data_IF_094243528324
#
_entry.id   IF_094243528324
#
_cell.length_a   1.000
_cell.length_b   1.000
_cell.length_c   1.000
_cell.angle_alpha   90.00
_cell.angle_beta   90.00
_cell.angle_gamma   90.00
#
_symmetry.space_group_name_H-M   'P 1'
#
loop_
_entity.id
_entity.type
_entity.pdbx_description
1 polymer ?
#
# COMPACT_ATOMS: atom_id res chain seq x y z
N UNK A 1 -1.76 14.39 19.07
CA UNK A 1 -1.83 14.41 17.57
C UNK A 1 -1.19 13.21 17.15
N UNK A 2 -2.04 12.51 16.49
CA UNK A 2 -1.16 11.56 15.61
C UNK A 2 -2.00 11.97 14.05
N UNK A 3 -0.48 11.63 12.90
CA UNK A 3 -0.76 11.45 11.97
C UNK A 3 -0.72 9.80 11.43
N UNK A 4 -1.86 9.47 10.32
CA UNK A 4 -1.75 8.10 9.50
C UNK A 4 -2.20 8.55 8.32
N UNK A 5 -1.57 7.14 7.72
CA UNK A 5 -2.16 7.17 5.99
C UNK A 5 -3.46 6.09 6.17
N UNK A 6 -4.40 6.96 5.55
CA UNK A 6 -5.73 6.55 5.13
C UNK A 6 -6.01 5.94 4.30
N UNK A 7 -5.72 5.05 3.84
CA UNK A 7 -6.35 4.12 2.16
C UNK A 7 -8.04 3.83 1.92
N UNK A 8 -8.30 4.88 0.74
CA UNK A 8 -9.67 4.70 0.49
C UNK A 8 -10.07 3.85 -0.88
N UNK A 9 -10.33 2.62 -0.67
CA UNK A 9 -11.30 2.01 -2.00
C UNK A 9 -12.24 1.85 -2.53
N UNK A 10 -12.06 2.76 -3.57
CA UNK A 10 -13.09 3.13 -4.24
C UNK A 10 -13.54 2.02 -5.83
N UNK A 11 -14.27 2.41 -6.67
CA UNK A 11 -14.57 2.34 -7.86
C UNK A 11 -14.08 0.44 -8.10
N UNK A 12 -13.45 0.48 -8.94
CA UNK A 12 -12.81 -1.12 -9.03
C UNK A 12 -12.10 -1.56 -8.13
N UNK A 13 -11.46 -1.11 -7.08
CA UNK A 13 -10.96 -1.31 -5.80
C UNK A 13 -11.72 -1.40 -5.01
N UNK A 14 -13.16 -0.79 -4.70
CA UNK A 14 -14.06 -1.45 -3.95
C UNK A 14 -14.24 -3.01 -3.81
N UNK A 15 -14.31 -3.34 -2.64
CA UNK A 15 -14.31 -5.07 -2.50
C UNK A 15 -12.93 -5.67 -2.51
N UNK A 16 -11.98 -5.07 -2.33
CA UNK A 16 -10.57 -5.73 -2.55
C UNK A 16 -10.10 -5.37 -1.51
N UNK A 17 -10.57 -4.94 -0.23
CA UNK A 17 -9.85 -4.29 1.11
C UNK A 17 -9.40 -5.34 1.71
N UNK A 18 -10.21 -6.15 2.09
CA UNK A 18 -9.65 -7.57 2.43
C UNK A 18 -8.45 -8.17 2.11
N UNK A 19 -8.33 -8.48 1.23
CA UNK A 19 -7.31 -8.67 0.14
C UNK A 19 -5.95 -8.21 0.12
N UNK A 20 -6.20 -6.81 -0.10
CA UNK A 20 -5.06 -5.79 0.08
C UNK A 20 -4.46 -6.35 1.61
N UNK A 21 -5.28 -5.98 2.61
CA UNK A 21 -4.60 -5.92 4.07
C UNK A 21 -3.87 -7.11 4.31
N UNK A 22 -4.22 -8.04 3.88
CA UNK A 22 -3.97 -9.21 4.14
C UNK A 22 -2.61 -9.62 3.54
N UNK A 23 -2.51 -9.12 2.25
CA UNK A 23 -1.12 -9.15 1.65
C UNK A 23 -0.25 -8.30 2.37
N UNK A 24 -0.45 -6.93 2.89
CA UNK A 24 0.27 -5.99 3.17
C UNK A 24 0.75 -6.55 4.59
N UNK A 25 -0.07 -7.27 5.71
CA UNK A 25 0.78 -7.87 6.89
C UNK A 25 1.25 -9.04 6.55
N UNK A 26 0.81 -9.44 5.51
CA UNK A 26 1.74 -11.00 5.11
C UNK A 26 3.42 -10.39 5.04
N UNK A 27 3.53 -9.37 4.26
CA UNK A 27 4.73 -9.19 3.29
C UNK A 27 5.60 -8.02 4.71
N UNK A 28 4.69 -7.68 4.94
CA UNK A 28 5.65 -6.73 6.24
C UNK A 28 6.02 -7.56 7.53
N UNK A 29 7.36 -7.43 7.88
CA UNK A 29 7.34 -7.59 9.15
C UNK A 29 6.75 -6.63 10.10
N UNK A 30 6.48 -7.22 11.00
CA UNK A 30 5.95 -6.77 12.63
C UNK A 30 4.32 -6.33 12.05
N UNK A 31 3.57 -6.76 11.80
CA UNK A 31 2.46 -6.18 10.65
C UNK A 31 1.53 -7.08 11.19
N UNK A 32 0.23 -6.85 11.52
CA UNK A 32 -1.13 -7.02 11.93
C UNK A 32 -2.55 -6.46 11.32
N UNK A 33 -3.29 -7.02 11.25
CA UNK A 33 -4.48 -6.52 10.95
C UNK A 33 -5.07 -6.18 12.57
N UNK A 34 -5.41 -4.99 13.00
CA UNK A 34 -5.99 -5.10 14.53
C UNK A 34 -7.49 -4.84 14.65
N UNK A 35 -8.15 -4.35 13.98
CA UNK A 35 -9.69 -4.07 13.71
C UNK A 35 -9.92 -4.16 12.58
N UNK A 36 -11.04 -4.63 12.28
CA UNK A 36 -12.32 -4.32 10.73
C UNK A 36 -13.59 -3.83 12.01
N UNK A 37 -13.96 -2.98 11.25
CA UNK A 37 -15.78 -2.87 11.31
C UNK A 37 -15.55 -2.66 9.44
N UNK A 38 -17.48 -3.09 9.60
CA UNK A 38 -18.17 -3.75 8.34
C UNK A 38 -19.44 -2.81 8.35
N UNK A 39 -19.38 -2.41 7.28
CA UNK A 39 -21.38 -1.68 7.33
C UNK A 39 -21.80 -2.37 7.99
N UNK A 40 -23.17 -2.20 8.24
CA UNK A 40 -24.81 -2.65 8.73
C UNK A 40 -25.16 -2.90 7.09
N UNK A 41 -25.89 -3.72 7.16
CA UNK A 41 -27.02 -3.59 6.44
C UNK A 41 -28.27 -2.37 6.25
N UNK A 42 -28.31 -1.77 4.83
CA UNK A 42 -28.82 -0.41 4.74
C UNK A 42 -28.03 0.61 4.95
N UNK A 43 -26.72 0.50 5.09
CA UNK A 43 -26.05 1.24 5.89
C UNK A 43 -25.42 2.26 4.45
N UNK A 44 -25.51 3.92 4.35
CA UNK A 44 -24.74 4.46 3.09
C UNK A 44 -23.45 3.90 3.29
N UNK A 45 -22.98 3.78 1.69
CA UNK A 45 -21.68 3.88 1.43
C UNK A 45 -20.55 2.24 1.18
N UNK A 46 -21.68 1.24 1.58
CA UNK A 46 -21.27 -0.04 2.00
C UNK A 46 -22.38 -0.72 1.85
N UNK A 47 -21.39 -2.18 1.64
CA UNK A 47 -22.63 -3.39 2.39
C UNK A 47 -21.81 -3.99 3.05
N UNK A 48 -22.57 -4.86 3.98
CA UNK A 48 -22.18 -5.42 5.37
C UNK A 48 -20.75 -6.82 4.87
N UNK A 49 -20.42 -7.07 3.52
CA UNK A 49 -19.30 -7.64 3.47
C UNK A 49 -17.57 -6.58 3.21
N UNK A 50 -18.10 -4.82 2.97
CA UNK A 50 -17.22 -4.13 2.91
C UNK A 50 -16.92 -3.80 4.20
N UNK A 51 -15.28 -3.65 4.01
CA UNK A 51 -15.27 -2.61 5.19
C UNK A 51 -15.42 -0.75 5.45
N UNK A 52 -16.21 -0.76 6.34
CA UNK A 52 -16.27 0.80 6.92
C UNK A 52 -15.20 1.68 7.45
N UNK A 53 -14.22 0.59 8.35
CA UNK A 53 -13.28 1.08 8.61
C UNK A 53 -12.00 0.24 9.74
N UNK A 54 -11.08 -0.23 9.01
CA UNK A 54 -10.11 -1.47 9.39
C UNK A 54 -8.55 -0.57 9.66
N UNK A 55 -8.14 -0.96 11.21
CA UNK A 55 -7.16 -0.47 11.39
C UNK A 55 -5.80 -1.74 11.22
N UNK A 56 -4.84 -1.02 10.56
CA UNK A 56 -3.61 -2.57 10.47
C UNK A 56 -2.52 -1.77 10.92
N UNK A 57 -1.62 -2.46 11.03
CA UNK A 57 0.31 -2.08 11.28
C UNK A 57 0.89 -2.34 10.12
N UNK A 58 2.24 -1.59 9.56
CA UNK A 58 3.01 -2.36 8.62
C UNK A 58 4.07 -1.98 9.47
N UNK A 59 4.87 -2.93 10.35
CA UNK A 59 6.74 -2.54 10.51
C UNK A 59 6.10 -2.05 12.09
N UNK A 60 4.94 -2.20 12.40
CA UNK A 60 4.57 -1.47 13.78
C UNK A 60 3.95 0.18 13.70
N UNK A 61 4.00 0.29 12.13
CA UNK A 61 3.04 1.85 12.39
C UNK A 61 1.64 1.69 11.96
N UNK A 62 0.75 2.73 12.30
CA UNK A 62 -0.54 2.20 11.77
C UNK A 62 -1.10 2.82 10.63
N UNK A 63 -1.81 2.12 9.74
CA UNK A 63 -2.44 2.39 8.91
C UNK A 63 -3.96 2.44 8.68
N UNK A 64 -4.46 2.81 8.30
CA UNK A 64 -6.27 3.00 8.08
C UNK A 64 -6.78 2.50 6.50
N UNK A 65 -8.14 2.01 6.49
CA UNK A 65 -8.88 1.54 5.11
C UNK A 65 -9.95 1.79 5.43
N UNK A 66 -10.81 1.91 4.12
CA UNK A 66 -11.98 2.20 4.40
C UNK A 66 -12.70 1.93 2.50
N UNK A 67 -13.37 1.04 2.59
CA UNK A 67 -14.22 0.91 1.20
C UNK A 67 -15.25 1.73 1.04
N UNK A 68 -15.66 2.14 -0.36
CA UNK A 68 -16.99 3.23 -0.50
C UNK A 68 -17.46 2.21 -1.89
N UNK A 69 -18.56 2.53 -1.77
CA UNK A 69 -19.08 2.03 -3.16
C UNK A 69 -19.81 2.88 -3.63
N UNK A 70 -19.71 4.55 -3.27
CA UNK A 70 -20.05 5.42 -4.28
C UNK A 70 -19.59 5.95 -5.33
N UNK A 71 -20.27 6.69 -6.51
CA UNK A 71 -19.19 6.86 -7.56
C UNK A 71 -18.45 7.75 -6.99
N UNK A 72 -17.16 7.50 -7.33
CA UNK A 72 -16.07 8.99 -6.39
C UNK A 72 -15.51 8.78 -8.68
N UNK A 73 -14.98 10.24 -9.01
CA UNK A 73 -14.28 9.97 -9.90
C UNK A 73 -12.49 10.23 -9.78
N UNK A 74 -12.39 9.82 -8.67
CA UNK A 74 -10.58 9.57 -8.37
C UNK A 74 -10.83 8.19 -7.66
N UNK A 75 -9.43 7.67 -8.00
CA UNK A 75 -9.15 6.56 -7.09
C UNK A 75 -7.35 6.64 -6.26
N UNK A 76 -6.77 5.79 -6.36
CA UNK A 76 -5.24 5.87 -5.87
C UNK A 76 -4.23 6.69 -7.09
N UNK A 77 -3.64 7.29 -6.77
CA UNK A 77 -2.53 8.24 -7.67
C UNK A 77 -0.98 7.64 -7.39
N UNK A 78 -0.65 7.75 -8.32
CA UNK A 78 1.42 7.66 -8.00
C UNK A 78 1.88 8.87 -7.13
N UNK A 79 1.18 9.97 -7.44
CA UNK A 79 1.51 11.25 -6.67
C UNK A 79 1.18 11.21 -5.25
N UNK A 80 1.07 10.25 -5.00
CA UNK A 80 1.41 10.25 -3.20
C UNK A 80 1.67 8.60 -3.25
N UNK A 81 2.55 8.14 -2.84
CA UNK A 81 3.44 7.20 -2.62
C UNK A 81 3.84 6.81 -1.17
N UNK A 82 4.06 5.23 -0.33
CA UNK A 82 4.65 5.11 0.16
C UNK A 82 5.84 4.49 0.36
N UNK A 83 6.85 5.02 0.70
CA UNK A 83 8.19 4.84 1.30
C UNK A 83 8.53 4.13 1.86
N UNK A 84 9.29 3.32 1.90
CA UNK A 84 10.26 1.70 2.27
C UNK A 84 11.24 1.95 2.17
N UNK A 85 12.20 2.14 3.23
CA UNK A 85 13.17 2.08 3.38
C UNK A 85 14.44 1.43 4.19
N UNK A 86 14.97 1.00 3.76
CA UNK A 86 15.78 0.09 4.78
C UNK A 86 17.54 -0.64 3.99
N UNK A 87 18.04 -1.06 5.21
CA UNK A 87 19.41 -1.55 4.94
C UNK A 87 19.71 -3.20 4.30
N UNK A 88 18.37 -3.60 4.58
CA UNK A 88 18.69 -5.12 3.94
C UNK A 88 17.76 -5.30 2.30
N UNK A 89 18.99 -5.76 2.07
CA UNK A 89 18.55 -5.88 0.50
C UNK A 89 17.39 -6.97 0.01
N UNK A 90 17.39 -8.19 0.59
CA UNK A 90 16.47 -8.76 0.03
C UNK A 90 15.57 -8.81 0.89
N UNK A 91 15.25 -8.04 2.10
CA UNK A 91 13.74 -7.25 2.59
C UNK A 91 13.38 -6.46 1.30
N UNK A 92 13.74 -5.25 1.02
CA UNK A 92 13.53 -4.19 0.09
C UNK A 92 13.16 -4.98 -1.64
N UNK A 93 14.04 -5.87 -1.83
CA UNK A 93 14.08 -7.16 -2.98
C UNK A 93 12.30 -7.59 -2.97
N UNK A 94 12.47 -8.44 -1.83
CA UNK A 94 11.53 -9.29 -1.84
C UNK A 94 9.65 -8.07 -1.56
N UNK A 95 9.68 -7.73 -1.02
CA UNK A 95 8.72 -6.29 -1.16
C UNK A 95 8.29 -5.80 -2.03
N UNK A 96 9.43 -5.32 -3.19
CA UNK A 96 8.90 -4.75 -4.43
C UNK A 96 8.35 -5.59 -5.40
N UNK A 97 9.11 -6.90 -5.45
CA UNK A 97 9.10 -8.14 -6.06
C UNK A 97 7.57 -8.46 -6.27
N UNK A 98 6.78 -8.70 -4.81
CA UNK A 98 6.00 -9.14 -4.37
C UNK A 98 4.52 -8.12 -5.08
N UNK A 99 4.76 -6.60 -4.29
CA UNK A 99 4.18 -6.00 -4.65
C UNK A 99 4.11 -5.49 -5.63
N UNK A 100 4.87 -5.47 -6.88
CA UNK A 100 4.22 -5.26 -8.02
C UNK A 100 4.05 -6.56 -8.76
N UNK A 101 3.98 -7.71 -8.27
CA UNK A 101 3.10 -9.25 -9.43
C UNK A 101 1.78 -8.47 -9.40
N UNK A 102 0.88 -9.97 -9.43
CA UNK A 102 0.20 -10.28 -10.02
C UNK A 102 -1.11 -8.56 -10.35
N UNK A 103 -0.97 -8.25 -10.88
CA UNK A 103 -1.51 -7.26 -11.59
C UNK A 103 -1.45 -5.66 -11.35
N UNK A 104 0.08 -5.76 -10.69
CA UNK A 104 0.78 -4.68 -10.32
C UNK A 104 1.73 -3.98 -11.61
N UNK A 105 2.16 -2.82 -11.17
CA UNK A 105 3.16 -2.27 -12.37
C UNK A 105 4.04 -1.57 -11.63
N UNK A 106 5.78 -2.64 -12.47
CA UNK A 106 6.79 -1.45 -12.52
C UNK A 106 6.71 -0.07 -12.96
N UNK A 107 7.12 0.56 -12.43
CA UNK A 107 7.23 2.45 -12.91
C UNK A 107 8.32 2.52 -12.62
N UNK A 108 9.46 2.30 -11.72
CA UNK A 108 10.57 2.36 -11.82
C UNK A 108 11.93 1.23 -11.67
N UNK A 109 12.46 0.09 -12.29
CA UNK A 109 13.06 -0.88 -11.45
C UNK A 109 13.50 -0.74 -10.60
N UNK A 110 13.60 -1.60 -9.90
CA UNK A 110 14.80 -1.66 -8.65
C UNK A 110 16.35 -2.21 -9.28
N UNK A 111 16.73 -0.73 -8.98
CA UNK A 111 18.28 -0.93 -9.32
C UNK A 111 19.53 0.34 -8.53
N UNK A 112 20.23 -0.23 -8.78
CA UNK A 112 21.33 1.28 -8.63
C UNK A 112 21.51 1.97 -9.93
N UNK A 113 21.01 3.37 -9.78
CA UNK A 113 21.07 4.75 -10.37
C UNK A 113 22.22 5.50 -10.40
N UNK A 114 23.29 5.10 -9.71
CA UNK A 114 24.58 5.71 -9.14
C UNK A 114 24.55 7.08 -8.15
N UNK A 115 25.72 7.22 -7.66
CA UNK A 115 25.48 8.60 -6.45
C UNK A 115 24.78 10.10 -7.09
N UNK A 116 24.58 10.35 -8.15
CA UNK A 116 23.81 11.39 -9.01
C UNK A 116 22.89 11.08 -9.73
N UNK A 117 21.81 12.14 -9.88
CA UNK A 117 20.75 11.99 -10.86
C UNK A 117 19.67 11.85 -9.90
N UNK A 118 18.40 12.08 -10.58
CA UNK A 118 17.38 11.92 -9.97
C UNK A 118 16.80 10.81 -8.94
N UNK A 119 17.89 9.93 -9.27
CA UNK A 119 17.42 8.87 -8.11
C UNK A 119 18.14 8.05 -7.19
N UNK A 120 19.14 9.17 -6.87
CA UNK A 120 20.46 9.02 -6.04
C UNK A 120 19.76 9.05 -4.53
N UNK A 121 19.24 8.33 -4.00
CA UNK A 121 18.72 8.24 -2.93
C UNK A 121 19.36 7.10 -1.91
N UNK A 122 20.46 6.49 -2.16
CA UNK A 122 20.26 5.36 -1.89
C UNK A 122 21.31 4.11 -2.57
N UNK A 123 21.73 3.44 -2.13
CA UNK A 123 22.48 2.20 -3.19
C UNK A 123 21.54 1.45 -4.31
N UNK A 124 20.23 1.61 -3.98
CA UNK A 124 18.92 1.17 -5.26
C UNK A 124 17.69 1.66 -5.06
N UNK A 125 16.76 2.02 -5.98
CA UNK A 125 15.71 2.92 -5.78
C UNK A 125 14.94 1.91 -6.98
N UNK A 126 13.64 1.99 -6.24
CA UNK A 126 12.48 1.11 -7.09
C UNK A 126 11.15 1.65 -7.02
N UNK A 127 10.53 1.43 -7.76
CA UNK A 127 8.82 2.44 -7.84
C UNK A 127 8.05 1.04 -8.48
N UNK A 128 6.96 1.16 -7.51
CA UNK A 128 5.87 0.15 -8.45
C UNK A 128 4.43 0.95 -8.03
N UNK A 129 3.52 0.66 -8.73
CA UNK A 129 2.41 0.32 -8.36
C UNK A 129 1.73 -1.39 -7.63
N UNK A 130 0.83 -1.37 -6.93
CA UNK A 130 1.01 -2.95 -6.30
C UNK A 130 -0.79 -2.95 -7.23
N UNK A 131 -1.45 -4.01 -7.11
CA UNK A 131 -2.54 -4.77 -8.05
C UNK A 131 -3.68 -4.01 -7.48
N UNK A 132 -3.64 -3.33 -6.58
CA UNK A 132 -4.75 -2.45 -5.86
C UNK A 132 -4.85 -0.37 -6.22
N UNK A 133 -3.27 -0.23 -7.12
CA UNK A 133 -3.15 0.81 -7.98
C UNK A 133 -2.34 1.68 -6.47
N UNK A 134 -2.37 1.26 -4.88
CA UNK A 134 -1.24 1.50 -4.21
C UNK A 134 -0.37 1.74 -4.59
N UNK A 135 0.87 3.10 -4.69
CA UNK A 135 1.86 3.54 -5.34
C UNK A 135 3.23 3.26 -4.13
N UNK A 136 4.29 2.44 -4.44
CA UNK A 136 5.25 2.61 -3.42
C UNK A 136 6.42 2.75 -4.06
N UNK A 137 7.28 3.03 -3.15
CA UNK A 137 8.73 3.58 -3.23
C UNK A 137 9.89 2.85 -2.45
N UNK A 138 10.74 2.88 -2.78
CA UNK A 138 11.61 1.61 -2.38
C UNK A 138 13.21 2.15 -2.23
N UNK A 139 13.49 2.18 -1.17
CA UNK A 139 14.83 2.73 -0.71
C UNK A 139 16.08 1.91 -0.07
N UNK A 140 16.67 1.11 -0.90
CA UNK A 140 17.89 0.80 -0.17
C UNK A 140 19.31 1.39 0.44
N UNK A 141 19.52 1.85 1.27
CA UNK A 141 20.33 2.82 2.27
C UNK A 141 21.38 2.21 2.55
N UNK A 142 22.45 2.68 2.56
CA UNK A 142 24.31 2.31 2.73
C UNK A 142 24.13 1.59 4.46
#
# INVERSE_FOLDING_TARGET
MTTTTFLTFVGDQCGKGDEAIQLYTRLFPNSEIKSIKRYATGESGGTPELIKFGVFTLNGIEFMISESNYNHAWSFSPAVSILIQDTSEDLIQNLFEELSANGGQVMVPLDDYGGEGDYAFGRKFGWCEDPFGVSWQFILSE
#
